data_IF_180493440705
#
_entry.id   IF_180493440705
#
_cell.length_a   1.000
_cell.length_b   1.000
_cell.length_c   1.000
_cell.angle_alpha   90.00
_cell.angle_beta   90.00
_cell.angle_gamma   90.00
#
_symmetry.space_group_name_H-M   'P 1'
#
loop_
_entity.id
_entity.type
_entity.pdbx_description
1 polymer ?
#
# COMPACT_ATOMS: atom_id res chain seq x y z
N UNK A 1 29.21 -13.88 -20.32
CA UNK A 1 27.99 -13.66 -21.57
C UNK A 1 26.66 -13.48 -20.12
N UNK A 2 26.85 -12.37 -20.04
CA UNK A 2 25.34 -12.32 -19.50
C UNK A 2 24.14 -12.20 -20.03
N UNK A 3 23.32 -13.22 -19.61
CA UNK A 3 22.10 -13.53 -19.83
C UNK A 3 21.09 -12.36 -20.03
N UNK A 4 20.57 -12.22 -21.09
CA UNK A 4 19.43 -11.67 -21.56
C UNK A 4 18.87 -11.29 -19.94
N UNK A 5 17.86 -9.88 -19.66
CA UNK A 5 17.15 -9.62 -18.66
C UNK A 5 15.95 -10.49 -18.70
N UNK A 6 15.19 -11.92 -18.58
CA UNK A 6 14.37 -12.78 -18.22
C UNK A 6 13.29 -11.57 -18.04
N UNK A 7 12.42 -11.35 -18.98
CA UNK A 7 10.79 -10.73 -18.34
C UNK A 7 10.45 -11.92 -17.53
N UNK A 8 9.69 -11.01 -16.63
CA UNK A 8 8.80 -11.69 -16.08
C UNK A 8 7.55 -12.21 -16.43
N UNK A 9 7.61 -13.56 -17.43
CA UNK A 9 6.78 -13.82 -17.95
C UNK A 9 4.82 -13.71 -17.18
N UNK A 10 5.38 -14.43 -15.72
CA UNK A 10 3.97 -14.34 -14.81
C UNK A 10 3.33 -12.57 -14.78
N UNK A 11 4.12 -11.69 -14.82
CA UNK A 11 4.30 -10.86 -14.27
C UNK A 11 3.61 -9.76 -15.63
N UNK A 12 4.21 -10.08 -16.70
CA UNK A 12 3.47 -9.83 -18.06
C UNK A 12 1.63 -10.66 -18.15
N UNK A 13 1.47 -11.58 -17.78
CA UNK A 13 0.51 -12.29 -17.98
C UNK A 13 -0.83 -11.71 -17.04
N UNK A 14 -0.25 -11.15 -15.69
CA UNK A 14 -0.57 -10.52 -15.00
C UNK A 14 -1.40 -9.35 -15.27
N UNK A 15 -0.74 -8.47 -15.77
CA UNK A 15 -0.33 -6.89 -16.86
C UNK A 15 -1.58 -7.00 -17.68
N UNK A 16 -1.52 -7.99 -18.50
CA UNK A 16 -2.30 -8.59 -20.10
C UNK A 16 -3.30 -8.76 -19.49
N UNK A 17 -3.79 -9.55 -18.93
CA UNK A 17 -5.50 -10.33 -18.15
C UNK A 17 -5.82 -9.12 -17.26
N UNK A 18 -5.12 -8.24 -16.09
CA UNK A 18 -5.79 -7.18 -15.87
C UNK A 18 -6.35 -5.87 -16.57
N UNK A 19 -5.41 -5.75 -17.38
CA UNK A 19 -5.36 -4.82 -18.45
C UNK A 19 -6.57 -4.95 -19.37
N UNK A 20 -6.88 -6.47 -19.57
CA UNK A 20 -8.00 -6.89 -20.37
C UNK A 20 -9.29 -6.96 -19.93
N UNK A 21 -9.50 -6.82 -18.75
CA UNK A 21 -10.46 -6.73 -17.44
C UNK A 21 -11.24 -5.32 -17.72
N UNK A 22 -9.80 -4.85 -17.40
CA UNK A 22 -10.28 -2.96 -17.56
C UNK A 22 -10.63 -2.78 -18.70
N UNK A 23 -10.33 -3.39 -20.31
CA UNK A 23 -10.47 -2.69 -21.33
C UNK A 23 -12.31 -3.50 -21.64
N UNK A 24 -12.49 -4.44 -20.85
CA UNK A 24 -13.75 -4.95 -20.87
C UNK A 24 -14.70 -3.98 -20.47
N UNK A 25 -14.61 -3.55 -18.79
CA UNK A 25 -14.99 -2.50 -18.26
C UNK A 25 -15.42 -1.68 -19.10
N UNK A 26 -14.49 -0.70 -19.15
CA UNK A 26 -14.40 0.55 -20.05
C UNK A 26 -15.12 0.30 -21.30
N UNK A 27 -15.38 -0.63 -22.15
CA UNK A 27 -16.21 -0.78 -23.34
C UNK A 27 -17.60 -1.00 -23.43
N UNK A 28 -17.40 -1.38 -22.04
CA UNK A 28 -19.22 -1.54 -21.51
C UNK A 28 -19.64 -0.42 -21.03
N UNK A 29 -18.78 0.52 -20.40
CA UNK A 29 -19.04 1.73 -19.66
C UNK A 29 -19.15 2.62 -21.04
N UNK A 30 -18.50 2.58 -22.36
CA UNK A 30 -18.93 3.62 -23.40
C UNK A 30 -20.13 3.39 -23.86
N UNK A 31 -19.99 1.63 -24.39
CA UNK A 31 -21.99 1.04 -24.81
C UNK A 31 -22.74 1.42 -24.17
N UNK A 32 -22.93 1.63 -22.76
CA UNK A 32 -23.64 1.73 -21.64
C UNK A 32 -23.59 2.53 -20.46
N UNK A 33 -23.16 3.95 -20.61
CA UNK A 33 -23.41 4.64 -19.84
C UNK A 33 -23.84 4.73 -18.50
N UNK A 34 -25.11 4.34 -18.81
CA UNK A 34 -26.04 4.04 -17.97
C UNK A 34 -25.34 3.19 -16.50
N UNK A 35 -24.39 2.03 -17.05
CA UNK A 35 -23.94 1.05 -16.27
C UNK A 35 -22.40 1.40 -15.79
N UNK A 36 -22.12 2.83 -16.57
CA UNK A 36 -20.84 3.54 -15.41
C UNK A 36 -21.09 4.25 -14.04
N UNK A 37 -21.06 3.19 -13.40
CA UNK A 37 -21.10 3.74 -12.00
C UNK A 37 -20.08 4.06 -11.33
N UNK A 38 -18.72 3.80 -12.12
CA UNK A 38 -17.16 4.40 -11.77
C UNK A 38 -16.72 5.56 -11.98
N UNK A 39 -17.29 6.28 -12.33
CA UNK A 39 -16.91 7.58 -13.08
C UNK A 39 -17.99 8.69 -13.14
N UNK A 40 -18.93 7.72 -11.81
CA UNK A 40 -20.28 8.55 -12.37
C UNK A 40 -20.21 9.76 -11.27
N UNK A 41 -19.31 9.93 -10.21
CA UNK A 41 -19.05 11.23 -9.13
C UNK A 41 -17.53 11.36 -9.48
N UNK A 42 -17.85 12.98 -10.15
CA UNK A 42 -16.90 13.57 -10.99
C UNK A 42 -15.72 13.99 -9.58
N UNK A 43 -15.86 14.45 -8.39
CA UNK A 43 -15.43 14.81 -7.21
C UNK A 43 -14.08 14.03 -6.92
N UNK A 44 -14.64 12.86 -7.32
CA UNK A 44 -13.35 11.57 -7.16
C UNK A 44 -12.56 11.18 -7.56
N UNK A 45 -12.36 11.99 -8.86
CA UNK A 45 -11.42 11.61 -9.91
C UNK A 45 -11.22 12.91 -10.97
N UNK A 46 -9.87 13.21 -10.96
CA UNK A 46 -9.25 14.72 -11.92
C UNK A 46 -9.36 14.38 -13.43
N UNK A 47 -9.61 13.58 -14.22
CA UNK A 47 -9.92 13.97 -15.24
C UNK A 47 -11.72 13.93 -15.60
N UNK A 48 -12.57 13.34 -14.69
CA UNK A 48 -13.34 13.42 -15.08
C UNK A 48 -13.85 14.57 -14.69
N UNK A 49 -13.41 15.89 -13.69
CA UNK A 49 -13.81 16.83 -13.01
C UNK A 49 -12.83 17.89 -14.23
N UNK A 50 -12.07 17.59 -14.94
CA UNK A 50 -11.34 18.43 -16.11
C UNK A 50 -12.16 18.11 -17.71
N UNK A 51 -12.62 16.72 -18.05
CA UNK A 51 -12.92 16.40 -19.30
C UNK A 51 -14.31 15.72 -19.50
N UNK A 52 -14.69 15.81 -18.26
CA UNK A 52 -16.36 14.68 -18.21
C UNK A 52 -15.93 13.04 -18.28
N UNK A 53 -17.12 12.15 -17.80
CA UNK A 53 -17.27 10.97 -17.95
C UNK A 53 -16.86 9.89 -18.69
N UNK A 54 -16.92 10.67 -19.73
CA UNK A 54 -17.13 9.97 -21.41
C UNK A 54 -15.41 9.84 -21.76
N UNK A 55 -14.93 11.47 -21.65
CA UNK A 55 -13.30 11.43 -21.79
C UNK A 55 -12.54 10.51 -20.84
N UNK A 56 -12.97 10.35 -19.24
CA UNK A 56 -12.05 9.97 -18.34
C UNK A 56 -12.33 8.43 -18.96
N UNK A 57 -13.39 7.80 -19.13
CA UNK A 57 -14.17 6.22 -19.82
C UNK A 57 -13.32 6.24 -21.10
N UNK A 58 -13.18 6.75 -21.87
CA UNK A 58 -12.08 6.85 -23.18
C UNK A 58 -11.03 6.60 -22.85
N UNK A 59 -10.35 7.27 -21.47
CA UNK A 59 -8.92 6.98 -21.38
C UNK A 59 -8.62 6.07 -20.95
N UNK A 60 -9.19 5.51 -20.13
CA UNK A 60 -9.45 4.21 -19.35
C UNK A 60 -9.29 3.42 -20.69
N UNK A 61 -10.61 3.49 -21.41
CA UNK A 61 -10.66 2.08 -21.92
C UNK A 61 -9.30 2.21 -23.22
N UNK A 62 -8.89 3.28 -24.05
CA UNK A 62 -7.87 2.83 -24.76
C UNK A 62 -6.94 2.59 -24.05
N UNK A 63 -5.70 3.25 -22.53
CA UNK A 63 -4.98 2.59 -21.72
C UNK A 63 -5.00 1.51 -21.65
N UNK A 64 -6.09 0.66 -21.31
CA UNK A 64 -6.84 -0.58 -20.78
C UNK A 64 -6.08 -1.62 -22.65
N UNK A 65 -6.48 -1.16 -23.27
CA UNK A 65 -6.42 -1.94 -24.53
C UNK A 65 -4.49 -1.76 -25.33
N UNK A 66 -4.27 -0.54 -24.77
CA UNK A 66 -2.51 -0.45 -25.24
C UNK A 66 -1.49 -1.33 -24.11
N UNK A 67 -2.20 -1.89 -23.01
CA UNK A 67 -1.96 -2.53 -21.64
C UNK A 67 -2.25 -4.12 -22.28
N UNK A 68 -3.29 -4.30 -22.99
CA UNK A 68 -3.25 -5.50 -23.42
C UNK A 68 -2.60 -5.99 -24.82
N UNK A 69 -2.70 -5.31 -25.99
CA UNK A 69 -1.86 -4.83 -26.99
C UNK A 69 0.02 -5.54 -26.50
N UNK A 70 0.57 -4.23 -25.73
CA UNK A 70 1.65 -4.33 -25.36
C UNK A 70 2.40 -5.64 -24.44
N UNK A 71 1.14 -6.43 -23.57
CA UNK A 71 1.53 -7.58 -22.82
C UNK A 71 1.73 -8.97 -23.69
N UNK A 72 0.61 -8.63 -24.82
CA UNK A 72 0.40 -9.76 -25.93
C UNK A 72 1.69 -9.62 -26.52
N UNK A 73 2.25 -8.22 -27.07
CA UNK A 73 3.94 -8.32 -28.20
C UNK A 73 5.13 -8.94 -26.96
N UNK A 74 4.62 -8.58 -25.76
CA UNK A 74 5.92 -8.67 -25.06
C UNK A 74 5.78 -10.38 -24.37
N UNK A 75 4.99 -10.75 -24.14
CA UNK A 75 4.63 -12.27 -23.93
C UNK A 75 5.35 -13.05 -25.08
N UNK A 76 4.48 -12.41 -26.57
CA UNK A 76 5.51 -13.32 -27.82
C UNK A 76 7.01 -12.89 -28.29
N UNK A 77 7.57 -12.14 -27.72
CA UNK A 77 8.58 -11.19 -27.55
C UNK A 77 8.92 -10.43 -29.04
N UNK A 78 7.60 -9.49 -28.88
CA UNK A 78 7.86 -8.44 -30.07
C UNK A 78 8.21 -7.62 -29.78
N UNK A 79 7.70 -7.29 -28.02
CA UNK A 79 8.32 -5.73 -27.82
C UNK A 79 9.39 -6.10 -26.69
N UNK A 80 10.61 -5.22 -27.47
CA UNK A 80 11.73 -5.33 -26.08
C UNK A 80 11.69 -4.39 -24.93
N UNK A 81 12.16 -4.98 -23.82
CA UNK A 81 12.52 -4.10 -22.44
C UNK A 81 12.49 -2.40 -22.86
N UNK A 82 12.62 -1.72 -23.46
CA UNK A 82 12.22 -0.51 -23.89
C UNK A 82 10.79 -0.15 -24.06
N UNK A 83 10.07 -0.93 -24.68
CA UNK A 83 8.79 -0.96 -25.19
C UNK A 83 8.09 -1.34 -24.04
N UNK A 84 8.34 -2.09 -23.30
CA UNK A 84 7.75 -2.46 -21.58
C UNK A 84 7.58 -1.27 -21.01
N UNK A 85 9.08 -1.01 -20.72
CA UNK A 85 8.81 0.33 -19.98
C UNK A 85 8.21 1.96 -20.41
N UNK A 86 8.06 2.16 -21.45
CA UNK A 86 7.49 2.93 -21.89
C UNK A 86 5.96 2.62 -21.97
N UNK A 87 5.21 1.21 -22.09
CA UNK A 87 4.26 1.25 -21.96
C UNK A 87 3.31 1.57 -20.56
N UNK A 88 4.30 0.29 -19.70
CA UNK A 88 4.01 0.20 -18.32
C UNK A 88 4.38 1.20 -17.82
N UNK A 89 5.49 2.26 -17.94
CA UNK A 89 5.18 3.94 -17.42
C UNK A 89 3.29 4.59 -17.74
N UNK A 90 2.65 4.31 -18.94
CA UNK A 90 1.85 4.74 -19.24
C UNK A 90 0.37 4.67 -18.66
N UNK A 91 0.73 3.39 -18.16
CA UNK A 91 -0.10 2.46 -17.71
C UNK A 91 -0.20 3.43 -15.87
N UNK A 92 0.79 3.53 -15.90
CA UNK A 92 1.04 3.68 -14.26
C UNK A 92 1.02 4.84 -13.89
N UNK A 93 1.27 6.01 -15.19
CA UNK A 93 0.70 7.50 -14.79
C UNK A 93 -0.91 7.56 -15.41
N UNK A 94 -1.20 6.98 -16.18
CA UNK A 94 -2.70 7.07 -16.26
C UNK A 94 -4.04 6.73 -15.24
N UNK A 95 -3.55 4.97 -14.89
CA UNK A 95 -4.20 4.61 -13.88
C UNK A 95 -3.85 5.24 -12.46
N UNK A 96 -2.62 4.94 -11.96
CA UNK A 96 -2.16 5.99 -11.19
C UNK A 96 -2.87 7.31 -10.43
N UNK A 97 -2.61 7.71 -11.52
CA UNK A 97 -2.27 9.24 -11.66
C UNK A 97 -3.77 10.05 -12.27
N UNK A 98 -3.72 9.91 -13.66
CA UNK A 98 -4.95 10.82 -14.44
C UNK A 98 -6.56 10.42 -13.62
N UNK A 99 -6.22 8.78 -13.18
CA UNK A 99 -7.64 8.45 -13.13
C UNK A 99 -7.45 7.41 -11.64
N UNK A 100 -6.48 8.24 -10.77
CA UNK A 100 -6.70 7.48 -9.19
C UNK A 100 -7.57 8.60 -8.74
N UNK A 101 -7.76 7.82 -7.63
CA UNK A 101 -9.19 8.40 -6.87
C UNK A 101 -8.63 8.04 -5.17
N UNK A 102 -9.37 8.75 -4.25
CA UNK A 102 -9.13 8.81 -3.03
C UNK A 102 -9.65 7.85 -2.60
N UNK A 103 -11.05 6.94 -3.08
CA UNK A 103 -11.34 5.54 -2.95
C UNK A 103 -10.20 4.53 -2.47
N UNK A 104 -8.90 4.86 -3.57
CA UNK A 104 -7.57 3.82 -3.17
C UNK A 104 -6.76 3.77 -1.91
N UNK A 105 -6.98 5.04 -1.20
CA UNK A 105 -6.38 5.29 0.21
C UNK A 105 -7.34 4.81 1.31
N UNK A 106 -8.63 4.90 0.89
CA UNK A 106 -9.88 4.48 1.56
C UNK A 106 -10.23 3.61 1.56
N UNK A 107 -10.32 2.45 0.78
CA UNK A 107 -9.65 0.81 0.57
C UNK A 107 -8.95 0.28 1.85
N UNK A 108 -7.53 0.75 1.25
CA UNK A 108 -6.02 0.66 1.94
C UNK A 108 -6.62 0.31 3.92
N UNK A 109 -6.93 1.77 3.80
CA UNK A 109 -7.44 2.33 5.48
C UNK A 109 -8.17 1.01 5.74
N UNK A 110 -9.42 0.90 5.38
CA UNK A 110 -10.14 0.02 5.88
C UNK A 110 -10.27 -1.42 6.14
N UNK A 111 -9.73 -2.08 5.10
CA UNK A 111 -8.62 -3.09 5.30
C UNK A 111 -7.30 -3.39 6.20
N UNK A 112 -6.82 -2.30 6.55
CA UNK A 112 -5.67 -2.22 7.41
C UNK A 112 -6.56 -2.04 8.85
N UNK A 113 -7.68 -0.87 8.93
CA UNK A 113 -8.05 -0.90 10.50
C UNK A 113 -9.41 -2.51 10.59
N UNK A 114 -9.47 -3.06 9.83
CA UNK A 114 -10.24 -4.04 10.23
C UNK A 114 -9.44 -5.17 10.29
N UNK A 115 -8.08 -5.32 9.87
CA UNK A 115 -7.60 -5.87 10.52
C UNK A 115 -6.60 -5.56 11.81
N UNK A 116 -6.68 -4.68 12.34
CA UNK A 116 -5.95 -4.66 13.63
C UNK A 116 -6.39 -4.81 14.98
N UNK A 117 -7.87 -4.61 15.50
CA UNK A 117 -8.49 -5.51 16.40
C UNK A 117 -7.67 -6.87 16.71
N UNK A 118 -7.60 -7.45 15.57
CA UNK A 118 -6.74 -8.97 15.80
C UNK A 118 -5.38 -8.44 15.87
N UNK A 119 -4.62 -7.65 15.27
CA UNK A 119 -3.42 -8.00 15.19
C UNK A 119 -3.03 -6.97 17.10
N UNK A 120 -3.83 -6.07 17.22
CA UNK A 120 -4.00 -6.19 18.67
C UNK A 120 -3.57 -6.69 19.70
N UNK A 121 -4.84 -7.89 19.70
CA UNK A 121 -5.18 -9.24 20.35
C UNK A 121 -3.40 -10.00 20.50
N UNK A 122 -3.25 -10.75 19.01
CA UNK A 122 -2.50 -11.28 18.73
C UNK A 122 -1.39 -10.84 19.73
N UNK A 123 -0.32 -9.41 19.85
CA UNK A 123 0.28 -8.48 20.44
C UNK A 123 0.32 -8.48 21.81
N UNK A 124 -1.01 -8.76 22.21
CA UNK A 124 -1.53 -8.33 23.61
C UNK A 124 -0.88 -9.79 24.12
N UNK A 125 -1.64 -10.72 23.94
CA UNK A 125 -1.29 -12.42 23.78
C UNK A 125 0.01 -12.52 24.08
N UNK A 126 1.25 -12.03 22.95
CA UNK A 126 2.55 -12.56 23.07
C UNK A 126 2.97 -11.45 24.28
N UNK A 127 2.80 -10.61 24.20
CA UNK A 127 2.98 -9.62 25.61
C UNK A 127 2.52 -10.32 26.64
N UNK A 128 1.95 -11.14 27.46
CA UNK A 128 1.10 -11.91 28.10
C UNK A 128 2.46 -13.63 28.13
N UNK A 129 2.36 -13.89 27.31
CA UNK A 129 3.12 -15.16 26.90
C UNK A 129 4.65 -14.65 27.41
N UNK A 130 5.59 -13.76 26.88
CA UNK A 130 6.78 -13.83 26.96
C UNK A 130 7.41 -13.03 27.92
N UNK A 131 6.34 -11.62 28.43
CA UNK A 131 6.95 -10.94 29.14
C UNK A 131 6.90 -10.62 30.20
N UNK A 132 7.47 -11.66 31.33
CA UNK A 132 7.05 -11.63 33.04
C UNK A 132 6.30 -10.42 33.88
N UNK A 133 6.99 -9.19 33.47
CA UNK A 133 7.02 -8.52 33.98
C UNK A 133 5.81 -7.53 33.66
N UNK A 134 5.96 -6.71 32.08
CA UNK A 134 4.40 -6.53 31.23
C UNK A 134 3.71 -7.60 31.05
N UNK A 135 3.65 -8.71 31.44
CA UNK A 135 2.63 -9.10 31.71
C UNK A 135 1.39 -8.98 32.97
N UNK A 136 2.08 -9.06 33.39
CA UNK A 136 1.08 -8.24 34.84
C UNK A 136 0.62 -6.78 34.83
N UNK A 137 1.53 -5.71 34.25
CA UNK A 137 1.62 -4.73 34.31
C UNK A 137 0.65 -3.69 32.93
N UNK A 138 0.96 -4.78 31.61
CA UNK A 138 0.29 -4.03 30.80
C UNK A 138 -0.37 -5.11 30.35
N UNK A 139 0.13 -6.21 29.84
CA UNK A 139 -0.85 -7.29 29.09
C UNK A 139 -2.03 -7.93 29.47
N UNK A 140 -2.04 -8.48 30.66
CA UNK A 140 -3.53 -8.64 31.13
C UNK A 140 -4.22 -7.43 31.81
N UNK A 141 -3.92 -6.40 32.08
CA UNK A 141 -5.07 -5.06 32.04
C UNK A 141 -5.41 -4.50 30.69
N UNK A 142 -4.55 -4.54 30.17
CA UNK A 142 -5.10 -4.51 28.19
C UNK A 142 -6.02 -5.28 27.56
N UNK A 143 -5.75 -6.82 27.94
CA UNK A 143 -6.38 -7.77 27.34
C UNK A 143 -7.50 -7.58 28.20
N UNK A 144 -7.67 -7.64 29.44
CA UNK A 144 -9.03 -7.86 30.23
C UNK A 144 -9.82 -6.28 29.79
N UNK A 145 -9.64 -5.06 29.90
CA UNK A 145 -9.74 -4.10 29.33
C UNK A 145 -10.42 -4.26 28.02
N UNK A 146 -9.96 -4.90 27.02
CA UNK A 146 -10.83 -5.26 25.27
C UNK A 146 -11.65 -6.32 26.13
N UNK A 147 -11.39 -7.32 26.33
CA UNK A 147 -12.84 -8.26 26.59
C UNK A 147 -13.91 -7.68 27.48
N UNK A 148 -13.85 -6.53 28.40
CA UNK A 148 -14.90 -5.86 28.96
C UNK A 148 -15.09 -4.84 27.93
N UNK A 149 -14.61 -4.80 27.08
CA UNK A 149 -14.78 -3.05 25.88
C UNK A 149 -15.59 -4.20 25.10
N UNK A 150 -15.32 -5.56 25.08
CA UNK A 150 -15.84 -5.96 24.03
C UNK A 150 -17.60 -6.58 24.33
N UNK A 151 -17.48 -7.12 25.48
CA UNK A 151 -19.05 -7.25 26.35
C UNK A 151 -19.91 -6.61 26.53
N UNK A 152 -19.36 -5.07 26.81
CA UNK A 152 -20.04 -3.72 27.64
C UNK A 152 -20.16 -3.07 26.56
N UNK A 153 -19.60 -3.27 25.36
CA UNK A 153 -19.91 -2.57 23.64
C UNK A 153 -20.66 -3.49 22.57
N UNK A 154 -21.38 -5.08 23.01
CA UNK A 154 -21.51 -5.49 22.53
C UNK A 154 -22.46 -5.48 21.29
N UNK A 155 -23.30 -4.39 21.93
CA UNK A 155 -24.53 -3.70 21.10
C UNK A 155 -24.04 -3.41 19.77
N UNK A 156 -22.88 -2.05 20.75
CA UNK A 156 -22.25 -0.90 19.50
C UNK A 156 -21.55 -1.51 18.51
N UNK A 157 -20.68 -2.90 19.25
CA UNK A 157 -19.98 -3.44 18.09
C UNK A 157 -20.91 -4.21 17.01
N UNK A 158 -22.32 -5.33 17.19
CA UNK A 158 -22.84 -5.27 16.48
C UNK A 158 -23.21 -4.09 15.48
N UNK A 159 -23.61 -3.24 15.71
CA UNK A 159 -23.91 -2.04 15.03
C UNK A 159 -23.02 -1.80 13.81
N UNK A 160 -22.30 -1.42 14.20
CA UNK A 160 -20.52 -1.54 13.71
C UNK A 160 -20.37 -2.46 12.53
N UNK A 161 -20.38 -3.39 13.19
CA UNK A 161 -20.11 -4.53 12.04
C UNK A 161 -21.47 -4.52 10.96
N UNK A 162 -22.54 -4.34 11.20
CA UNK A 162 -23.71 -4.04 10.54
C UNK A 162 -23.24 -3.26 9.25
N UNK A 163 -23.16 -2.06 10.05
CA UNK A 163 -22.91 -0.99 9.02
C UNK A 163 -22.23 -0.95 7.91
N UNK A 164 -20.81 -1.88 8.35
CA UNK A 164 -20.05 -1.87 7.29
C UNK A 164 -20.16 -2.78 6.18
N UNK A 165 -20.85 -3.92 6.94
CA UNK A 165 -21.38 -5.11 6.38
C UNK A 165 -21.91 -4.48 5.05
N UNK A 166 -23.14 -3.61 4.83
CA UNK A 166 -23.97 -3.20 3.98
C UNK A 166 -23.42 -1.79 3.62
N UNK A 167 -22.36 -1.36 4.29
CA UNK A 167 -21.25 -0.41 3.53
C UNK A 167 -20.73 -0.91 2.48
N UNK A 168 -19.61 -1.68 2.58
CA UNK A 168 -18.75 -2.82 1.81
C UNK A 168 -19.83 -3.33 0.93
N UNK A 169 -21.07 -4.06 1.01
CA UNK A 169 -22.04 -4.57 -0.29
C UNK A 169 -22.26 -3.63 -1.06
N UNK A 170 -22.32 -2.15 -0.46
CA UNK A 170 -22.94 -0.87 -1.69
C UNK A 170 -21.60 -0.53 -2.19
N UNK A 171 -20.84 -0.43 -1.82
CA UNK A 171 -19.37 -0.39 -2.06
C UNK A 171 -18.88 -1.00 -3.16
N UNK A 172 -19.34 -2.52 -3.00
CA UNK A 172 -18.60 -3.59 -3.96
C UNK A 172 -18.00 -3.54 -5.10
N UNK A 173 -18.84 -3.11 -6.35
CA UNK A 173 -18.35 -2.41 -7.42
C UNK A 173 -17.39 -1.24 -7.64
N UNK A 174 -17.31 -0.61 -7.01
CA UNK A 174 -16.33 0.65 -6.68
C UNK A 174 -15.23 -0.17 -6.28
N UNK A 175 -14.72 -1.06 -5.00
CA UNK A 175 -13.83 -1.88 -4.49
C UNK A 175 -13.51 -2.78 -5.81
N UNK A 176 -14.01 -3.49 -6.02
CA UNK A 176 -13.54 -4.48 -7.25
C UNK A 176 -12.65 -3.37 -8.40
N UNK A 177 -13.26 -2.26 -8.89
CA UNK A 177 -12.76 -1.56 -9.80
C UNK A 177 -10.82 -0.79 -9.24
N UNK A 178 -11.39 -0.69 -7.62
CA UNK A 178 -10.11 0.02 -7.31
C UNK A 178 -9.22 -1.08 -7.17
N UNK A 179 -9.67 -2.52 -6.83
CA UNK A 179 -8.13 -3.26 -6.66
C UNK A 179 -8.01 -3.58 -8.30
N UNK A 180 -8.63 -3.86 -9.14
CA UNK A 180 -8.42 -4.34 -10.77
C UNK A 180 -7.61 -3.65 -10.77
N UNK A 181 -7.49 -1.68 -10.63
CA UNK A 181 -6.35 -0.58 -10.99
C UNK A 181 -5.16 -0.93 -10.02
N UNK A 182 -5.50 -1.40 -9.00
CA UNK A 182 -4.07 -1.94 -7.88
C UNK A 182 -3.11 -2.96 -8.38
N UNK A 183 -4.09 -4.22 -8.97
CA UNK A 183 -3.32 -4.87 -9.57
C UNK A 183 -2.87 -4.88 -10.88
N UNK A 184 -3.38 -4.12 -11.43
CA UNK A 184 -3.31 -3.86 -12.84
C UNK A 184 -1.71 -2.89 -12.71
N UNK A 185 -1.67 -2.05 -11.83
CA UNK A 185 -0.53 -0.96 -11.78
C UNK A 185 1.02 -2.37 -10.73
N UNK A 186 0.50 -2.75 -10.04
CA UNK A 186 1.29 -3.69 -9.45
C UNK A 186 2.11 -4.78 -10.56
N UNK A 187 1.20 -5.54 -11.23
CA UNK A 187 1.81 -6.34 -12.69
C UNK A 187 2.34 -5.44 -13.27
N UNK A 188 2.15 -4.29 -14.12
CA UNK A 188 2.57 -3.42 -15.13
C UNK A 188 4.03 -3.18 -13.77
N UNK A 189 4.24 -2.94 -13.23
CA UNK A 189 5.22 -2.28 -12.24
C UNK A 189 6.93 -3.34 -11.95
N UNK A 190 6.03 -4.76 -11.76
CA UNK A 190 7.00 -5.83 -11.68
C UNK A 190 7.35 -6.17 -13.22
N UNK A 191 6.61 -5.69 -14.09
CA UNK A 191 6.94 -5.91 -15.34
C UNK A 191 8.34 -5.11 -16.00
N UNK A 192 8.40 -3.92 -15.48
CA UNK A 192 8.82 -2.71 -15.65
C UNK A 192 10.15 -2.96 -14.89
N UNK A 193 10.19 -3.84 -13.94
CA UNK A 193 11.20 -3.52 -12.98
C UNK A 193 12.28 -4.86 -13.66
N UNK A 194 11.09 -6.24 -13.90
CA UNK A 194 11.73 -6.86 -14.59
C UNK A 194 12.38 -6.78 -15.70
N UNK A 195 12.10 -5.74 -16.93
CA UNK A 195 13.01 -5.66 -17.99
C UNK A 195 14.21 -4.48 -18.16
N UNK A 196 13.79 -4.14 -16.61
CA UNK A 196 15.12 -2.99 -16.39
C UNK A 196 15.97 -3.64 -15.48
N UNK A 197 16.01 -5.15 -14.76
CA UNK A 197 16.90 -5.73 -14.39
C UNK A 197 18.28 -6.16 -15.24
N UNK A 198 19.70 -5.85 -14.72
CA UNK A 198 20.55 -6.63 -15.66
C UNK A 198 21.22 -4.98 -16.05
N UNK A 199 20.60 -3.81 -16.30
CA UNK A 199 20.88 -2.56 -16.86
C UNK A 199 22.12 -1.95 -15.78
N UNK A 200 23.21 -1.02 -16.22
CA UNK A 200 23.43 -0.63 -15.16
C UNK A 200 23.18 0.49 -14.47
N UNK A 201 22.15 1.20 -15.33
CA UNK A 201 21.46 2.28 -14.21
C UNK A 201 20.72 1.66 -13.01
N UNK A 202 20.01 0.39 -13.20
CA UNK A 202 19.35 -0.73 -12.52
C UNK A 202 20.32 -0.85 -11.53
N UNK A 203 21.61 -1.26 -11.96
CA UNK A 203 22.60 -1.38 -10.55
C UNK A 203 22.88 0.30 -10.19
N UNK A 204 23.38 0.41 -10.74
CA UNK A 204 23.33 1.73 -9.92
C UNK A 204 22.39 1.97 -9.25
N UNK A 205 21.40 2.19 -9.72
CA UNK A 205 20.69 2.92 -8.44
C UNK A 205 20.36 1.63 -7.15
N UNK A 206 20.63 0.79 -7.54
CA UNK A 206 20.36 -0.23 -6.46
C UNK A 206 21.06 -0.44 -5.23
N UNK A 207 22.39 0.18 -5.94
CA UNK A 207 23.39 0.20 -5.58
C UNK A 207 23.49 1.15 -4.55
N UNK A 208 23.15 2.48 -4.45
CA UNK A 208 22.75 4.03 -4.10
C UNK A 208 21.41 3.61 -3.03
N UNK A 209 20.60 3.02 -3.23
CA UNK A 209 19.77 2.63 -2.62
C UNK A 209 19.48 1.98 -1.34
N UNK A 210 20.52 0.95 -1.61
CA UNK A 210 21.03 -0.09 -0.49
C UNK A 210 22.37 0.75 -0.26
N UNK A 211 23.07 1.56 0.07
CA UNK A 211 23.99 2.73 0.33
C UNK A 211 23.06 2.95 1.62
N UNK A 212 21.87 3.79 0.92
CA UNK A 212 21.55 5.07 2.07
C UNK A 212 20.16 4.27 2.82
N UNK A 213 19.87 3.01 2.17
CA UNK A 213 18.54 2.60 3.23
C UNK A 213 18.56 2.45 4.60
N UNK A 214 19.41 3.38 5.53
CA UNK A 214 19.23 3.86 7.04
C UNK A 214 18.04 4.25 6.82
N UNK A 215 18.51 5.67 6.25
CA UNK A 215 18.37 6.85 6.64
C UNK A 215 16.76 7.03 5.44
N UNK A 216 16.79 6.09 4.30
CA UNK A 216 15.51 6.06 3.47
C UNK A 216 14.50 5.18 4.65
N UNK A 217 14.53 4.51 5.16
CA UNK A 217 14.40 3.65 5.94
C UNK A 217 12.94 4.89 6.95
N UNK A 218 14.33 5.58 7.53
CA UNK A 218 13.90 6.64 8.90
C UNK A 218 12.85 7.63 8.61
N UNK A 219 13.47 8.02 7.28
CA UNK A 219 12.21 8.99 6.18
C UNK A 219 10.97 8.45 5.98
N UNK A 220 10.83 7.07 5.73
CA UNK A 220 9.64 6.30 5.13
C UNK A 220 9.36 6.01 6.30
N UNK A 221 9.82 5.74 7.31
CA UNK A 221 9.02 5.44 8.59
C UNK A 221 8.24 6.62 9.32
N UNK A 222 8.71 7.71 9.27
CA UNK A 222 8.03 9.10 9.36
C UNK A 222 7.25 9.51 8.97
N UNK A 223 6.47 9.02 7.59
CA UNK A 223 5.54 9.23 6.68
C UNK A 223 4.20 9.27 7.44
N UNK A 224 4.02 8.38 7.68
CA UNK A 224 2.30 8.03 8.33
C UNK A 224 2.56 8.86 9.98
N UNK A 225 3.21 9.11 10.45
CA UNK A 225 3.18 9.95 12.15
C UNK A 225 2.93 11.11 12.36
N UNK A 226 2.51 12.03 10.85
CA UNK A 226 1.89 13.17 11.11
C UNK A 226 0.13 12.71 11.38
N UNK A 227 -0.06 12.05 10.45
CA UNK A 227 -1.64 10.96 10.61
C UNK A 227 -2.00 10.19 11.98
N UNK A 228 -1.06 9.74 12.13
CA UNK A 228 -1.02 9.13 13.57
C UNK A 228 -1.13 9.97 14.88
N UNK A 229 -0.38 11.11 14.61
CA UNK A 229 -0.12 11.97 15.70
C UNK A 229 -1.63 13.07 15.99
N UNK A 230 -2.06 13.59 14.84
CA UNK A 230 -3.33 13.94 14.82
C UNK A 230 -4.39 13.23 15.36
N UNK A 231 -4.43 12.17 14.91
CA UNK A 231 -5.40 10.82 15.49
C UNK A 231 -5.54 10.54 17.18
N UNK A 232 -4.25 11.01 17.61
CA UNK A 232 -4.33 10.93 19.25
C UNK A 232 -4.62 12.32 19.81
N UNK A 233 -4.62 13.32 18.77
CA UNK A 233 -5.54 14.76 19.72
C UNK A 233 -6.87 14.14 19.61
N UNK A 234 -7.55 13.25 19.22
CA UNK A 234 -9.34 12.94 19.64
C UNK A 234 -9.15 12.39 20.55
N UNK A 235 -8.19 12.27 21.57
CA UNK A 235 -8.46 11.71 23.03
C UNK A 235 -8.21 13.31 24.18
N UNK A 236 -7.80 14.36 23.44
CA UNK A 236 -8.15 15.31 24.04
C UNK A 236 -9.10 16.18 23.71
N UNK A 237 -9.46 17.02 24.38
CA UNK A 237 -10.53 18.51 24.50
C UNK A 237 -10.33 19.11 23.15
N UNK A 238 -8.64 18.87 22.57
CA UNK A 238 -8.38 19.79 21.09
C UNK A 238 -8.23 18.56 20.10
N UNK A 239 -9.03 18.72 19.31
CA UNK A 239 -8.80 17.41 18.00
C UNK A 239 -8.25 18.67 17.49
N UNK A 240 -7.50 18.41 16.43
CA UNK A 240 -7.53 18.78 15.55
C UNK A 240 -7.60 19.46 13.76
N UNK A 241 -7.91 18.08 13.48
CA UNK A 241 -8.76 17.88 11.59
C UNK A 241 -10.45 17.85 12.06
N UNK A 242 -10.45 17.49 13.17
CA UNK A 242 -12.41 17.47 13.02
C UNK A 242 -13.15 17.92 14.58
N UNK A 243 -13.97 18.84 14.14
CA UNK A 243 -14.80 19.72 14.87
C UNK A 243 -15.05 18.38 16.49
N UNK A 244 -14.86 18.50 17.21
CA UNK A 244 -15.42 18.26 18.66
C UNK A 244 -16.58 17.47 18.72
N UNK A 245 -17.82 18.36 18.40
CA UNK A 245 -19.10 18.02 18.32
C UNK A 245 -19.58 16.76 16.93
N UNK A 246 -18.33 16.55 16.17
CA UNK A 246 -18.60 15.48 15.15
C UNK A 246 -17.60 14.24 15.79
N UNK A 247 -16.85 13.90 16.86
CA UNK A 247 -16.06 13.25 17.40
C UNK A 247 -17.14 12.37 18.03
N UNK A 248 -18.20 11.65 17.61
CA UNK A 248 -19.05 10.43 18.29
C UNK A 248 -18.18 9.25 18.95
N UNK A 249 -18.49 8.79 19.86
CA UNK A 249 -17.43 7.78 19.79
C UNK A 249 -17.39 6.66 18.92
N UNK A 250 -18.44 6.41 17.77
CA UNK A 250 -17.57 5.53 16.93
C UNK A 250 -16.56 6.11 15.89
N UNK A 251 -16.93 6.91 15.92
CA UNK A 251 -15.67 8.09 14.83
C UNK A 251 -14.60 7.74 15.63
N UNK A 252 -14.64 7.98 17.08
CA UNK A 252 -12.91 8.44 17.63
C UNK A 252 -12.68 6.77 17.75
N UNK A 253 -13.77 5.81 17.95
CA UNK A 253 -12.92 4.61 17.33
C UNK A 253 -12.22 3.75 16.55
N UNK A 254 -13.19 4.32 15.30
CA UNK A 254 -12.75 4.29 14.27
C UNK A 254 -11.27 4.81 13.78
N UNK A 255 -11.35 6.13 14.08
CA UNK A 255 -10.21 6.97 13.90
C UNK A 255 -8.76 6.49 14.94
N UNK A 256 -8.92 6.11 15.79
CA UNK A 256 -8.10 5.29 16.37
C UNK A 256 -7.27 4.17 16.26
N UNK A 257 -8.31 3.39 15.74
CA UNK A 257 -7.91 1.93 14.65
C UNK A 257 -7.18 2.31 14.12
N UNK A 258 -7.67 3.38 12.72
CA UNK A 258 -6.81 3.48 11.75
C UNK A 258 -5.12 4.57 12.27
N UNK A 259 -5.65 4.60 13.23
CA UNK A 259 -4.04 5.57 13.77
C UNK A 259 -3.02 4.39 14.25
N UNK A 260 -3.31 3.27 14.84
CA UNK A 260 -3.07 2.26 15.30
C UNK A 260 -2.13 1.57 14.13
N UNK A 261 -2.82 1.13 12.62
CA UNK A 261 -2.35 0.61 12.04
C UNK A 261 -1.09 1.61 11.21
N UNK A 262 -1.27 3.05 11.29
CA UNK A 262 -0.15 3.89 11.18
C UNK A 262 0.85 3.43 11.46
N UNK A 263 0.71 3.65 13.48
CA UNK A 263 1.70 3.15 14.30
C UNK A 263 2.58 1.85 13.73
N UNK A 264 1.62 0.84 13.78
CA UNK A 264 2.12 -0.55 12.88
C UNK A 264 2.88 -0.55 11.66
N UNK A 265 2.74 0.24 11.10
CA UNK A 265 3.34 0.82 9.93
C UNK A 265 4.68 1.37 10.07
N UNK A 266 4.48 2.54 11.11
CA UNK A 266 6.13 2.86 11.46
C UNK A 266 7.38 2.31 11.79
N UNK A 267 6.60 1.00 12.71
CA UNK A 267 7.19 -0.14 13.37
C UNK A 267 7.69 -0.77 12.20
N UNK A 268 6.88 -1.26 11.55
CA UNK A 268 7.38 -2.66 10.52
C UNK A 268 8.06 -1.68 9.72
N UNK A 269 8.04 -0.75 9.16
CA UNK A 269 9.44 0.40 8.29
C UNK A 269 10.37 0.29 8.89
N UNK A 270 10.64 0.75 10.92
CA UNK A 270 11.95 0.56 11.21
C UNK A 270 12.07 -1.19 10.76
N UNK A 271 11.63 -2.22 10.91
CA UNK A 271 11.69 -3.22 10.76
C UNK A 271 12.88 -3.33 9.44
N UNK A 272 12.63 -3.04 8.88
CA UNK A 272 13.67 -3.01 7.51
C UNK A 272 15.28 -2.42 7.83
N UNK A 273 15.14 -2.08 8.78
CA UNK A 273 16.92 -1.56 9.14
C UNK A 273 17.25 -2.54 10.51
N UNK A 274 16.35 -2.98 10.89
CA UNK A 274 16.72 -3.69 12.48
C UNK A 274 17.18 -4.96 12.52
N UNK A 275 17.35 -5.64 13.05
CA UNK A 275 17.94 -7.45 13.27
C UNK A 275 16.45 -8.23 13.44
N UNK A 276 15.11 -7.68 13.41
CA UNK A 276 14.44 -8.00 13.88
C UNK A 276 13.31 -8.62 12.31
N UNK A 277 13.97 -7.58 11.46
CA UNK A 277 13.89 -7.20 10.05
C UNK A 277 14.33 -8.66 9.55
N UNK A 278 15.38 -8.98 9.51
CA UNK A 278 16.04 -10.16 8.66
C UNK A 278 16.31 -11.43 9.60
N UNK A 279 15.84 -11.74 10.83
CA UNK A 279 15.78 -13.00 11.41
C UNK A 279 14.67 -12.41 12.20
N UNK A 280 14.16 -13.38 12.46
CA UNK A 280 11.94 -13.54 13.16
C UNK A 280 12.82 -13.27 14.82
N UNK A 281 11.82 -12.73 15.54
CA UNK A 281 12.16 -12.28 16.96
C UNK A 281 11.94 -13.66 18.07
N UNK A 282 12.36 -13.75 18.80
CA UNK A 282 12.05 -14.77 19.50
C UNK A 282 10.42 -14.63 20.20
N UNK A 283 10.01 -13.94 19.88
CA UNK A 283 8.41 -13.64 20.76
C UNK A 283 7.35 -14.22 19.84
N UNK A 284 7.81 -14.26 18.13
CA UNK A 284 6.98 -14.73 16.96
C UNK A 284 7.05 -16.38 17.08
N UNK A 285 5.49 -16.90 17.61
CA UNK A 285 5.43 -18.26 17.51
C UNK A 285 5.90 -19.23 16.40
N UNK A 286 6.72 -20.37 16.37
CA UNK A 286 7.03 -21.01 15.17
C UNK A 286 8.35 -20.82 14.37
N UNK A 287 8.23 -19.20 14.45
CA UNK A 287 9.22 -18.87 13.36
C UNK A 287 10.67 -18.38 14.15
N UNK A 288 10.74 -17.89 15.49
CA UNK A 288 11.44 -17.40 16.34
C UNK A 288 12.96 -18.25 15.86
N UNK A 289 13.62 -16.90 15.80
CA UNK A 289 15.01 -17.33 15.39
C UNK A 289 15.11 -17.80 14.05
N UNK A 290 14.83 -18.24 12.98
CA UNK A 290 14.10 -18.22 11.82
C UNK A 290 14.97 -16.98 11.00
N UNK A 291 15.18 -17.33 9.13
CA UNK A 291 15.41 -16.11 8.86
C UNK A 291 14.36 -15.65 8.38
N UNK A 292 13.80 -14.18 8.62
CA UNK A 292 12.72 -13.68 8.03
C UNK A 292 12.45 -13.93 5.90
N UNK A 293 11.56 -14.57 5.34
CA UNK A 293 12.08 -14.81 3.85
C UNK A 293 11.59 -13.41 3.51
N UNK A 294 12.58 -12.72 2.52
CA UNK A 294 12.36 -11.14 1.70
C UNK A 294 11.19 -11.07 0.99
N UNK A 295 10.48 -11.86 1.09
CA UNK A 295 9.24 -11.47 0.31
C UNK A 295 7.97 -11.45 1.63
N UNK A 296 8.42 -11.73 2.70
CA UNK A 296 7.57 -11.46 3.66
C UNK A 296 7.52 -9.80 4.33
N UNK A 297 8.63 -9.43 3.67
CA UNK A 297 8.66 -7.78 3.91
C UNK A 297 8.82 -6.64 2.72
N UNK A 298 9.10 -7.52 1.56
CA UNK A 298 9.25 -6.49 0.50
C UNK A 298 8.02 -6.72 -0.17
N UNK A 299 6.70 -7.53 -0.30
CA UNK A 299 5.84 -7.84 -0.97
C UNK A 299 4.72 -6.61 -0.20
N UNK A 300 4.23 -6.88 1.21
CA UNK A 300 3.40 -6.06 1.83
C UNK A 300 3.87 -4.92 1.49
N UNK A 301 4.88 -4.32 1.81
CA UNK A 301 6.05 -2.88 1.84
C UNK A 301 5.79 -2.08 0.60
N UNK A 302 6.00 -3.16 -0.27
CA UNK A 302 5.87 -2.50 -1.95
C UNK A 302 4.24 -2.41 -2.31
N UNK A 303 3.31 -3.12 -1.60
CA UNK A 303 1.80 -3.22 -1.87
C UNK A 303 1.42 -1.72 -1.05
N UNK A 304 1.69 -1.77 -0.33
CA UNK A 304 1.07 -0.12 0.94
C UNK A 304 2.06 0.79 0.17
N UNK A 305 3.23 0.79 -1.05
CA UNK A 305 3.94 2.00 -0.88
C UNK A 305 3.73 2.21 -2.46
N UNK A 306 2.61 1.08 -3.28
CA UNK A 306 2.20 1.65 -4.75
C UNK A 306 0.90 2.29 -4.11
N UNK A 307 -0.12 1.69 -2.68
CA UNK A 307 -1.28 2.55 -2.70
C UNK A 307 -1.03 4.04 -2.37
N UNK A 308 0.04 4.08 -1.66
CA UNK A 308 0.52 4.98 -1.19
C UNK A 308 0.79 6.53 -2.28
N UNK A 309 1.86 5.64 -3.16
CA UNK A 309 2.16 6.56 -4.10
C UNK A 309 1.13 7.08 -5.46
N UNK A 310 -0.15 5.69 -5.62
CA UNK A 310 -1.28 6.16 -6.30
C UNK A 310 -2.30 6.90 -5.66
N UNK A 311 -2.47 7.37 -4.36
CA UNK A 311 -3.18 8.08 -3.50
C UNK A 311 -2.77 9.46 -3.75
N UNK A 312 -1.42 9.76 -3.91
CA UNK A 312 -0.86 11.32 -3.42
C UNK A 312 -1.46 12.16 -4.65
N UNK A 313 -1.83 12.19 -5.64
CA UNK A 313 -2.20 13.04 -5.99
C UNK A 313 -3.45 13.62 -6.48
N UNK A 314 -4.23 12.25 -6.55
CA UNK A 314 -5.88 12.33 -6.02
C UNK A 314 -6.28 12.83 -4.87
N UNK A 315 -5.16 12.56 -3.74
CA UNK A 315 -5.90 13.29 -2.72
C UNK A 315 -5.27 14.95 -2.48
N UNK A 316 -4.68 15.00 -2.92
CA UNK A 316 -4.29 16.34 -2.85
C UNK A 316 -5.37 17.37 -4.06
N UNK A 317 -5.67 16.78 -5.06
CA UNK A 317 -6.26 17.49 -5.82
C UNK A 317 -7.55 18.05 -5.07
N UNK A 318 -8.42 16.51 -4.17
CA UNK A 318 -9.76 16.69 -3.92
C UNK A 318 -9.34 17.64 -3.01
N UNK A 319 -8.11 17.71 -1.82
CA UNK A 319 -8.15 18.54 -1.17
C UNK A 319 -7.71 20.00 -1.42
N UNK A 320 -7.35 20.45 -2.82
CA UNK A 320 -7.61 21.41 -3.47
C UNK A 320 -8.55 22.37 -3.70
N UNK A 321 -9.96 21.36 -3.87
CA UNK A 321 -11.03 21.93 -4.25
C UNK A 321 -11.48 23.21 -2.84
N UNK A 322 -10.75 22.37 -1.89
CA UNK A 322 -11.29 23.11 -0.87
C UNK A 322 -10.22 24.42 -0.43
N UNK A 323 -9.49 24.84 -1.32
CA UNK A 323 -8.44 25.58 -0.94
C UNK A 323 -6.95 25.65 -0.83
N UNK A 324 -6.16 26.39 -1.09
CA UNK A 324 -5.01 26.37 -1.01
C UNK A 324 -4.43 25.55 0.47
N UNK A 325 -4.58 26.66 1.88
CA UNK A 325 -4.68 25.82 2.89
C UNK A 325 -4.90 24.51 3.06
N UNK A 326 -5.85 24.02 2.91
CA UNK A 326 -6.54 22.71 3.24
C UNK A 326 -5.45 21.69 2.29
N UNK A 327 -4.94 22.24 0.79
CA UNK A 327 -4.39 21.06 0.37
C UNK A 327 -2.48 20.99 1.16
N UNK A 328 -2.46 22.18 1.58
CA UNK A 328 -1.27 22.16 2.82
C UNK A 328 -1.50 21.28 3.98
N UNK A 329 -2.43 21.62 4.76
CA UNK A 329 -2.76 20.85 5.82
C UNK A 329 -2.92 19.37 5.26
N UNK A 330 -3.74 18.81 4.15
CA UNK A 330 -3.42 17.31 4.02
C UNK A 330 -2.33 16.99 3.39
N UNK A 331 -1.45 17.99 2.44
CA UNK A 331 0.02 17.61 2.42
C UNK A 331 0.69 17.31 3.79
N UNK A 332 0.62 18.08 4.59
CA UNK A 332 1.33 17.68 5.73
C UNK A 332 0.70 16.81 6.81
N UNK A 333 -0.49 16.56 6.82
CA UNK A 333 -0.84 15.47 7.76
C UNK A 333 -0.93 14.08 7.45
N UNK A 334 -1.29 13.93 6.13
CA UNK A 334 -0.42 12.65 5.42
C UNK A 334 -0.14 12.66 4.20
N UNK A 335 1.37 12.78 4.08
CA UNK A 335 2.53 13.31 2.98
C UNK A 335 2.54 12.19 2.18
N UNK A 336 1.54 11.72 1.17
CA UNK A 336 1.50 10.17 0.40
C UNK A 336 2.57 10.73 -0.44
N UNK A 337 2.66 12.12 -0.82
CA UNK A 337 3.26 12.56 -2.23
C UNK A 337 5.25 12.03 -1.49
N UNK A 338 5.43 11.92 -0.51
CA UNK A 338 7.19 11.29 -0.31
C UNK A 338 6.72 10.31 0.48
N UNK A 339 6.06 9.78 0.84
CA UNK A 339 5.97 8.49 1.90
C UNK A 339 6.02 7.67 1.27
N UNK A 340 5.14 7.40 -0.06
CA UNK A 340 5.08 6.79 -1.39
C UNK A 340 6.47 6.39 -1.28
N UNK A 341 7.22 7.02 -2.39
CA UNK A 341 8.45 7.00 -2.90
C UNK A 341 9.41 6.82 -1.76
N UNK A 342 9.78 7.43 -0.32
CA UNK A 342 10.47 7.11 0.52
C UNK A 342 10.03 5.71 0.80
N UNK A 343 8.85 5.07 1.24
CA UNK A 343 8.76 3.37 1.50
C UNK A 343 9.21 2.63 0.41
N UNK A 344 8.60 2.74 -1.18
CA UNK A 344 9.12 2.44 -2.23
C UNK A 344 10.95 2.06 -2.36
N UNK A 345 11.70 2.79 -1.92
CA UNK A 345 12.87 2.85 -1.93
C UNK A 345 13.63 2.37 -0.51
N UNK A 346 12.87 2.40 0.41
CA UNK A 346 13.15 1.77 1.52
C UNK A 346 13.10 0.24 1.40
N UNK A 347 11.53 -0.43 1.07
CA UNK A 347 11.88 -1.87 0.50
C UNK A 347 12.51 -2.29 -0.48
N UNK A 348 13.11 -1.44 -1.48
CA UNK A 348 14.31 -1.71 -2.75
C UNK A 348 15.71 -2.04 -1.43
N UNK A 349 16.21 -0.73 -0.90
CA UNK A 349 17.25 -1.14 -0.49
C UNK A 349 17.26 -2.07 0.84
N UNK A 350 16.11 -2.26 1.47
CA UNK A 350 16.16 -4.14 2.23
C UNK A 350 16.16 -5.27 1.45
N UNK A 351 15.39 -5.10 -0.31
CA UNK A 351 15.98 -6.26 -0.85
C UNK A 351 17.26 -6.03 -1.31
N UNK A 352 17.95 -5.27 -1.53
CA UNK A 352 19.41 -5.11 -2.39
C UNK A 352 20.27 -5.40 -1.21
N UNK A 353 20.20 -5.19 0.33
CA UNK A 353 20.37 -5.42 1.52
C UNK A 353 20.45 -7.00 1.60
N UNK A 354 19.25 -7.64 1.86
CA UNK A 354 19.54 -9.02 1.97
C UNK A 354 20.17 -9.96 0.77
N UNK A 355 20.18 -9.50 -0.76
CA UNK A 355 21.03 -9.97 -1.75
C UNK A 355 22.67 -9.51 -1.14
N UNK A 356 23.02 -8.76 -0.63
CA UNK A 356 24.79 -7.90 -0.68
C UNK A 356 24.59 -9.54 0.62
N UNK A 357 23.59 -9.41 1.72
CA UNK A 357 23.86 -10.37 2.66
C UNK A 357 24.31 -11.70 2.49
N UNK A 358 23.42 -12.41 1.72
CA UNK A 358 23.63 -13.67 0.70
C UNK A 358 24.54 -14.13 0.34
N UNK A 359 25.06 -13.13 -0.70
CA UNK A 359 26.30 -13.12 -1.50
C UNK A 359 27.48 -13.00 -0.86
N UNK A 360 27.65 -12.60 0.76
CA UNK A 360 28.44 -12.51 1.53
C UNK A 360 28.85 -14.36 2.24
N UNK A 361 27.46 -14.62 2.89
CA UNK A 361 27.33 -15.99 3.31
C UNK A 361 27.58 -16.77 2.68
N UNK A 362 27.78 -16.74 0.94
CA UNK A 362 28.29 -17.88 0.30
C UNK A 362 29.46 -17.94 -0.39
N UNK A 363 30.51 -16.92 0.02
CA UNK A 363 31.71 -16.62 -0.80
C UNK A 363 32.14 -17.16 0.77
N UNK A 364 31.73 -17.44 2.25
CA UNK A 364 32.39 -17.53 3.57
C UNK A 364 32.48 -19.12 3.63
N UNK A 365 31.36 -19.55 3.29
CA UNK A 365 31.30 -21.17 3.37
C UNK A 365 31.91 -21.85 1.96
N UNK A 366 32.31 -20.83 1.43
CA UNK A 366 33.38 -21.67 0.12
C UNK A 366 34.75 -21.45 0.50
N UNK A 367 35.51 -21.18 1.58
CA UNK A 367 36.55 -20.56 2.10
C UNK A 367 37.03 -21.54 3.65
N UNK A 368 35.84 -22.10 4.07
CA UNK A 368 35.45 -22.45 5.51
C UNK A 368 35.61 -24.29 4.90
N UNK A 369 35.61 -24.63 3.29
CA UNK A 369 35.34 -25.80 3.03
C UNK A 369 36.64 -26.78 1.99
N UNK A 370 37.55 -25.43 2.62
CA UNK A 370 39.28 -25.71 2.04
C UNK A 370 40.55 -26.37 3.19
#
# INVERSE_FOLDING_TARGET
MNNPPTVNRLALAGATVTSGIAAILGIVWLIRPDWGFFYSNPDLFIMVGLAGTTAATALHTGTAVLGVIAGAAALSGRLGSRGIVLTGSAQLIVFGIALGSMATLSVAGYLVAMSMPIVIVVLLVQLVRRYPVARWVVGVPLLAAAVIGIVLGWSTLGKVVSNLGTGLAASAGQLGVVLLVLLLGFSWTIAVVSATRGSAGAARATAWVTRHRKVIAVIAALGPMPYALVRLTWLTPWPWDVSADMLTMDVRIWGLTLSSGAWLGFVLTLGLIRPWGTVWPRWVPRFAGRPVPVAAAVVPGAVIAAVVCFAAVPMLYNASSRGFVAMLEWALVFPCWFWGPALALAVWGYAGYRRELAARESSTGVHAGV
#
